data_IF_406879372374
#
_entry.id   IF_406879372374
#
_cell.length_a   1.000
_cell.length_b   1.000
_cell.length_c   1.000
_cell.angle_alpha   90.00
_cell.angle_beta   90.00
_cell.angle_gamma   90.00
#
_symmetry.space_group_name_H-M   'P 1'
#
loop_
_entity.id
_entity.type
_entity.pdbx_description
1 polymer ?
#
# COMPACT_ATOMS: atom_id res chain seq x y z
N UNK A 1 -31.51 22.46 -39.70
CA UNK A 1 -30.83 21.04 -40.41
C UNK A 1 -28.85 21.48 -40.18
N UNK A 2 -28.84 22.53 -40.78
CA UNK A 2 -27.44 22.94 -40.43
C UNK A 2 -26.90 23.40 -39.25
N UNK A 3 -27.64 23.51 -38.53
CA UNK A 3 -27.35 23.83 -36.83
C UNK A 3 -26.90 22.54 -36.12
N UNK A 4 -28.00 22.00 -36.20
CA UNK A 4 -27.69 20.21 -35.79
C UNK A 4 -26.31 19.81 -35.76
N UNK A 5 -26.56 19.77 -37.06
CA UNK A 5 -24.69 19.03 -37.79
C UNK A 5 -23.58 19.62 -37.19
N UNK A 6 -23.32 20.90 -36.95
CA UNK A 6 -22.84 22.01 -36.10
C UNK A 6 -22.42 21.46 -34.79
N UNK A 7 -23.29 21.43 -34.27
CA UNK A 7 -23.60 20.93 -32.41
C UNK A 7 -22.86 18.86 -32.60
N UNK A 8 -23.30 18.61 -33.55
CA UNK A 8 -22.81 17.19 -33.27
C UNK A 8 -21.23 17.06 -33.58
N UNK A 9 -20.90 17.62 -34.63
CA UNK A 9 -19.63 17.88 -34.70
C UNK A 9 -18.88 18.28 -33.70
N UNK A 10 -19.03 19.69 -33.34
CA UNK A 10 -18.26 19.83 -31.85
C UNK A 10 -18.05 19.32 -30.73
N UNK A 11 -19.70 18.74 -30.40
CA UNK A 11 -19.29 17.40 -29.25
C UNK A 11 -18.83 16.27 -29.50
N UNK A 12 -18.17 15.75 -30.90
CA UNK A 12 -18.09 15.19 -31.32
C UNK A 12 -16.26 15.44 -31.14
N UNK A 13 -16.15 16.58 -31.43
CA UNK A 13 -14.46 17.15 -30.83
C UNK A 13 -14.18 16.68 -29.99
N UNK A 14 -14.93 17.66 -28.88
CA UNK A 14 -14.21 17.97 -27.48
C UNK A 14 -14.53 16.41 -26.78
N UNK A 15 -15.47 15.58 -27.01
CA UNK A 15 -15.40 14.08 -26.65
C UNK A 15 -14.59 13.55 -26.90
N UNK A 16 -13.71 13.16 -28.01
CA UNK A 16 -12.88 12.73 -28.69
C UNK A 16 -11.46 13.60 -27.82
N UNK A 17 -11.54 14.87 -27.14
CA UNK A 17 -10.47 15.20 -26.64
C UNK A 17 -10.34 14.86 -24.85
N UNK A 18 -11.64 14.89 -24.73
CA UNK A 18 -12.09 14.68 -23.62
C UNK A 18 -11.76 13.29 -23.15
N UNK A 19 -11.87 12.18 -23.53
CA UNK A 19 -11.11 10.87 -24.04
C UNK A 19 -10.19 10.74 -23.02
N UNK A 20 -8.97 10.87 -23.79
CA UNK A 20 -7.56 10.96 -23.48
C UNK A 20 -7.21 11.40 -22.00
N UNK A 21 -8.25 12.71 -21.55
CA UNK A 21 -8.06 13.02 -20.03
C UNK A 21 -8.62 11.88 -19.20
N UNK A 22 -9.41 11.36 -19.14
CA UNK A 22 -10.37 10.67 -18.48
C UNK A 22 -9.90 9.47 -17.87
N UNK A 23 -8.77 9.06 -18.69
CA UNK A 23 -8.64 7.75 -17.95
C UNK A 23 -7.19 7.08 -17.62
N UNK A 24 -6.73 8.10 -17.38
CA UNK A 24 -5.37 7.66 -16.42
C UNK A 24 -5.64 6.85 -15.59
N UNK A 25 -5.58 5.78 -15.57
CA UNK A 25 -5.68 4.58 -14.93
C UNK A 25 -4.59 4.60 -13.71
N UNK A 26 -3.37 5.15 -14.11
CA UNK A 26 -2.20 4.92 -13.51
C UNK A 26 -2.41 5.97 -11.80
N UNK A 27 -3.07 7.25 -12.26
CA UNK A 27 -3.30 8.06 -10.94
C UNK A 27 -4.50 7.39 -10.52
N UNK A 28 -5.48 6.74 -10.06
CA UNK A 28 -5.95 6.07 -10.23
C UNK A 28 -5.70 4.76 -9.02
N UNK A 29 -4.89 3.88 -9.93
CA UNK A 29 -3.97 2.70 -9.61
C UNK A 29 -2.65 3.31 -8.08
N UNK A 30 -2.24 4.47 -8.20
CA UNK A 30 -1.47 5.55 -7.41
C UNK A 30 -2.66 5.52 -6.19
N UNK A 31 -3.60 6.14 -6.07
CA UNK A 31 -4.47 6.70 -5.15
C UNK A 31 -5.05 4.92 -4.33
N UNK A 32 -5.20 4.14 -5.24
CA UNK A 32 -5.81 2.89 -4.35
C UNK A 32 -4.60 2.45 -4.07
N UNK A 33 -3.35 2.50 -4.20
CA UNK A 33 -1.98 1.36 -3.62
C UNK A 33 -2.12 2.50 -2.52
N UNK A 34 -1.40 3.79 -2.65
CA UNK A 34 -2.21 4.98 -0.93
C UNK A 34 -2.73 4.27 -0.31
N UNK A 35 -3.73 4.39 -0.24
CA UNK A 35 -4.98 3.58 0.69
C UNK A 35 -4.88 2.37 1.28
N UNK A 36 -4.67 1.05 0.40
CA UNK A 36 -4.11 -0.22 0.74
C UNK A 36 -3.23 -0.12 1.74
N UNK A 37 -2.12 0.46 1.42
CA UNK A 37 -0.72 0.93 2.31
C UNK A 37 -1.60 1.41 3.88
N UNK A 38 -1.62 1.96 3.43
CA UNK A 38 -2.28 2.67 4.78
C UNK A 38 -3.01 2.39 5.79
N UNK A 39 -4.33 1.38 4.84
CA UNK A 39 -5.21 0.27 5.52
C UNK A 39 -4.22 -1.17 6.32
N UNK A 40 -3.44 -1.36 5.56
CA UNK A 40 -2.27 -2.30 5.76
C UNK A 40 -1.56 -1.94 6.67
N UNK A 41 -0.83 -1.10 6.78
CA UNK A 41 -0.34 -0.66 8.14
C UNK A 41 -0.99 -0.12 9.53
N UNK A 42 -2.37 0.37 9.45
CA UNK A 42 -3.13 0.22 10.73
C UNK A 42 -3.58 -0.77 11.18
N UNK A 43 -3.78 -1.91 9.96
CA UNK A 43 -4.59 -3.49 10.20
C UNK A 43 -3.22 -3.77 11.00
N UNK A 44 -1.95 -3.70 11.11
CA UNK A 44 -0.72 -4.35 11.29
C UNK A 44 -0.91 -3.52 12.61
N UNK A 45 -0.72 -2.96 13.25
CA UNK A 45 -1.04 -1.78 14.26
C UNK A 45 -1.94 -2.44 14.91
N UNK A 46 -3.59 -2.64 14.97
CA UNK A 46 -4.20 -3.26 15.67
C UNK A 46 -4.28 -4.67 15.84
N UNK A 47 -3.81 -5.35 14.77
CA UNK A 47 -3.43 -6.90 14.61
C UNK A 47 -2.46 -6.60 16.15
N UNK A 48 -1.61 -6.29 15.68
CA UNK A 48 0.00 -6.36 17.06
C UNK A 48 -0.66 -5.99 18.60
N UNK A 49 -1.79 -5.32 18.73
CA UNK A 49 -2.18 -4.73 20.21
C UNK A 49 -3.89 -6.06 20.24
N UNK A 50 -4.07 -6.46 19.23
CA UNK A 50 -5.38 -7.57 19.28
C UNK A 50 -4.92 -8.64 19.91
N UNK A 51 -3.86 -8.88 19.50
CA UNK A 51 -2.85 -10.58 19.82
C UNK A 51 -2.11 -10.30 20.78
N UNK A 52 -1.44 -9.15 21.51
CA UNK A 52 -0.65 -8.73 22.74
C UNK A 52 0.83 -9.49 22.01
N UNK A 53 1.32 -9.26 20.66
CA UNK A 53 2.67 -9.42 19.68
C UNK A 53 2.87 -8.46 18.95
N UNK A 54 4.50 -9.07 18.68
CA UNK A 54 4.63 -8.00 17.42
C UNK A 54 4.78 -8.44 16.38
N UNK A 55 4.28 -7.09 15.23
CA UNK A 55 3.94 -7.23 13.82
C UNK A 55 5.31 -6.61 12.92
N UNK A 56 5.59 -7.16 12.55
CA UNK A 56 6.25 -6.97 11.32
C UNK A 56 5.98 -6.38 9.81
N UNK A 57 6.24 -5.15 9.41
CA UNK A 57 5.43 -4.65 8.51
C UNK A 57 6.88 -4.74 7.45
N UNK A 58 6.58 -5.79 5.55
CA UNK A 58 7.84 -5.78 5.15
C UNK A 58 7.83 -5.44 4.22
N UNK A 59 8.72 -4.16 3.64
CA UNK A 59 7.98 -3.16 2.32
C UNK A 59 9.37 -3.51 1.54
N UNK A 60 8.38 -4.40 0.70
CA UNK A 60 9.78 -4.53 -0.52
C UNK A 60 9.38 -3.93 -1.43
N UNK A 61 9.74 -4.09 -2.55
CA UNK A 61 9.78 -3.15 -3.96
C UNK A 61 8.84 -3.45 -5.01
N UNK A 62 7.91 -4.76 -4.03
CA UNK A 62 7.07 -5.12 -4.98
C UNK A 62 6.05 -5.69 -4.05
N UNK A 63 5.84 -5.62 -2.97
CA UNK A 63 4.56 -5.95 -2.60
C UNK A 63 5.07 -5.30 -0.82
N UNK A 64 3.58 -5.23 0.23
CA UNK A 64 3.59 -5.07 0.94
C UNK A 64 2.88 -6.32 2.12
N UNK A 65 3.85 -6.79 3.22
CA UNK A 65 3.43 -7.75 3.49
C UNK A 65 3.61 -7.51 5.29
N UNK A 66 2.04 -8.55 5.71
CA UNK A 66 2.62 -8.55 7.71
C UNK A 66 2.88 -9.73 8.12
N UNK A 67 3.80 -9.85 9.02
CA UNK A 67 4.56 -11.09 9.59
C UNK A 67 4.67 -10.59 10.96
N UNK A 68 4.45 -12.27 11.41
CA UNK A 68 4.64 -12.23 13.18
C UNK A 68 6.03 -12.34 13.79
N UNK A 69 7.13 -12.53 12.49
CA UNK A 69 8.48 -12.83 12.92
C UNK A 69 9.37 -12.13 11.86
N UNK A 70 10.75 -11.70 11.81
CA UNK A 70 11.32 -10.35 11.15
C UNK A 70 12.23 -11.49 10.15
N UNK A 71 11.54 -11.70 8.89
CA UNK A 71 11.54 -12.76 7.87
C UNK A 71 11.23 -13.06 6.75
N UNK A 72 11.79 -12.65 5.47
CA UNK A 72 11.46 -12.39 4.43
C UNK A 72 12.09 -13.13 3.57
N UNK A 73 11.33 -14.46 2.77
CA UNK A 73 9.74 -14.01 2.74
C UNK A 73 9.51 -14.81 4.61
N UNK A 74 7.68 -14.42 4.31
CA UNK A 74 7.80 -14.52 5.64
C UNK A 74 6.82 -16.31 5.89
N UNK A 75 7.32 -16.90 6.95
CA UNK A 75 7.25 -18.55 6.96
C UNK A 75 5.66 -18.66 7.14
N UNK A 76 5.57 -19.27 6.34
CA UNK A 76 3.64 -19.77 6.79
C UNK A 76 2.90 -19.73 8.28
N UNK A 77 3.51 -20.15 9.20
CA UNK A 77 3.27 -20.14 10.69
C UNK A 77 3.40 -18.55 11.46
N UNK A 78 3.88 -17.86 10.67
CA UNK A 78 3.78 -16.28 10.78
C UNK A 78 3.21 -15.54 10.25
N UNK A 79 2.65 -16.07 9.27
CA UNK A 79 1.61 -15.08 8.00
C UNK A 79 0.44 -14.14 9.34
N UNK A 80 0.40 -12.87 9.04
CA UNK A 80 -0.88 -12.21 9.56
C UNK A 80 -1.97 -12.66 8.73
N UNK A 81 -2.72 -12.86 9.00
CA UNK A 81 -3.72 -13.65 8.00
C UNK A 81 -4.63 -11.89 7.38
N UNK A 82 -5.08 -11.92 6.27
CA UNK A 82 -6.41 -10.95 5.67
C UNK A 82 -7.63 -10.69 6.43
N UNK A 83 -7.87 -9.45 7.01
CA UNK A 83 -8.99 -9.59 7.51
C UNK A 83 -10.38 -9.72 6.72
N UNK A 84 -10.59 -10.36 5.76
CA UNK A 84 -11.74 -11.00 5.14
C UNK A 84 -11.33 -12.24 4.83
N UNK A 85 -10.29 -12.85 5.22
CA UNK A 85 -9.28 -14.07 5.15
C UNK A 85 -8.98 -14.04 3.61
N UNK A 86 -8.80 -13.27 2.71
CA UNK A 86 -8.19 -13.51 1.79
C UNK A 86 -7.63 -11.86 1.41
N UNK A 87 -7.01 -11.53 0.95
CA UNK A 87 -5.78 -10.44 -0.06
C UNK A 87 -7.09 -10.43 -1.19
N UNK A 88 -6.18 -9.23 -2.08
CA UNK A 88 -7.05 -8.59 -3.19
C UNK A 88 -6.85 -9.76 -4.49
N UNK A 89 -5.73 -10.66 -4.14
CA UNK A 89 -5.40 -11.48 -5.35
C UNK A 89 -5.41 -10.77 -6.51
N UNK A 90 -5.09 -9.73 -6.77
CA UNK A 90 -4.99 -9.34 -8.19
C UNK A 90 -3.72 -9.80 -8.93
N UNK A 91 -3.16 -9.90 -10.17
CA UNK A 91 -2.23 -10.50 -10.53
C UNK A 91 -1.03 -10.17 -10.06
N UNK A 92 -0.70 -9.19 -9.70
CA UNK A 92 0.58 -8.49 -9.28
C UNK A 92 0.91 -9.41 -7.18
N UNK A 93 -0.41 -8.97 -6.92
CA UNK A 93 -0.70 -9.71 -5.52
C UNK A 93 -0.42 -11.10 -5.50
N UNK A 94 -1.23 -12.22 -6.15
CA UNK A 94 -1.12 -13.28 -6.75
C UNK A 94 0.93 -13.80 -7.53
N UNK A 95 1.49 -12.71 -7.68
CA UNK A 95 2.75 -13.16 -8.22
C UNK A 95 3.72 -12.94 -7.41
N UNK A 96 3.40 -11.83 -6.40
CA UNK A 96 4.35 -11.47 -5.42
C UNK A 96 4.62 -11.92 -3.76
N UNK A 97 3.18 -12.43 -3.84
CA UNK A 97 2.47 -12.91 -2.17
C UNK A 97 2.48 -14.45 -2.21
N UNK A 98 2.08 -15.47 -3.82
CA UNK A 98 1.79 -16.12 -4.34
C UNK A 98 0.42 -16.78 -3.02
N UNK A 99 -0.24 -16.11 -2.12
CA UNK A 99 -0.87 -17.31 -1.16
C UNK A 99 -2.37 -16.47 -0.64
N UNK A 100 -3.15 -16.48 -0.93
CA UNK A 100 -5.05 -15.77 -0.46
C UNK A 100 -5.12 -15.44 1.08
N UNK A 101 -4.70 -16.13 1.56
CA UNK A 101 -5.03 -15.64 3.31
C UNK A 101 -4.20 -15.00 3.81
N UNK A 102 -2.71 -14.75 3.55
CA UNK A 102 -1.63 -14.11 3.66
C UNK A 102 -2.09 -12.00 3.73
N UNK A 103 -1.80 -11.42 4.44
CA UNK A 103 -2.22 -10.09 4.31
C UNK A 103 -0.88 -9.28 3.30
N UNK A 104 -0.73 -9.45 2.33
CA UNK A 104 -0.12 -9.49 1.74
C UNK A 104 -0.36 -8.86 0.24
N UNK A 105 0.08 -7.56 -0.06
CA UNK A 105 -0.48 -7.12 -1.24
C UNK A 105 0.55 -6.86 -2.26
N UNK A 106 0.57 -7.01 -3.47
CA UNK A 106 1.28 -6.86 -4.84
C UNK A 106 1.24 -5.47 -5.31
N UNK A 107 2.38 -4.59 -5.52
CA UNK A 107 2.14 -3.31 -6.63
C UNK A 107 2.51 -3.93 -7.41
N UNK A 108 1.11 -3.07 -8.55
CA UNK A 108 1.02 -2.83 -10.05
C UNK A 108 2.43 -2.14 -10.62
N UNK A 109 3.13 -2.67 -11.63
CA UNK A 109 4.47 -2.58 -12.30
C UNK A 109 4.47 -1.13 -12.97
N UNK A 110 3.16 -0.38 -12.87
CA UNK A 110 3.03 1.24 -13.40
C UNK A 110 3.46 1.78 -11.74
N UNK A 111 2.91 1.68 -11.03
CA UNK A 111 3.57 2.19 -9.58
C UNK A 111 4.70 1.86 -8.67
N UNK A 112 5.41 2.90 -8.32
CA UNK A 112 6.44 3.34 -7.95
C UNK A 112 5.98 3.26 -6.30
N UNK A 113 6.93 2.66 -5.27
CA UNK A 113 7.05 3.05 -4.19
C UNK A 113 8.72 3.48 -3.65
N UNK A 114 8.94 4.90 -2.35
CA UNK A 114 9.65 4.76 -2.20
C UNK A 114 10.00 4.89 -0.44
N UNK A 115 10.27 3.60 -0.26
CA UNK A 115 10.36 3.59 1.51
C UNK A 115 11.59 3.92 1.88
N UNK A 116 11.44 5.02 3.32
CA UNK A 116 13.00 5.32 4.23
C UNK A 116 13.27 4.20 4.70
N UNK A 117 12.51 2.96 5.15
CA UNK A 117 12.81 1.48 5.87
C UNK A 117 12.36 0.39 4.58
N UNK A 118 12.83 -0.61 4.50
CA UNK A 118 11.98 -1.80 4.13
C UNK A 118 11.46 -2.87 5.45
N UNK A 119 11.55 -2.61 6.56
CA UNK A 119 11.13 -3.51 7.27
C UNK A 119 10.92 -2.47 8.82
N UNK A 120 9.37 -2.25 8.99
CA UNK A 120 9.46 -2.03 10.41
C UNK A 120 8.67 -2.70 11.52
N UNK A 121 8.17 -2.64 12.71
CA UNK A 121 7.34 -3.68 13.43
C UNK A 121 6.61 -2.20 14.38
N UNK A 122 5.43 -2.61 14.78
CA UNK A 122 4.63 -2.54 15.79
C UNK A 122 4.50 -3.48 16.86
N UNK A 123 4.80 -2.68 18.11
CA UNK A 123 4.89 -4.09 19.59
C UNK A 123 3.76 -4.16 19.91
N UNK A 124 3.38 -4.86 21.11
CA UNK A 124 2.02 -5.08 21.52
C UNK A 124 1.62 -3.96 21.97
N UNK A 125 1.42 -2.71 21.91
CA UNK A 125 1.22 -1.25 22.37
C UNK A 125 1.03 -0.71 21.30
N UNK A 126 1.22 -1.09 20.00
CA UNK A 126 0.83 -0.59 18.52
C UNK A 126 2.02 0.73 18.60
N UNK A 127 2.97 0.72 19.49
CA UNK A 127 4.08 1.80 19.28
C UNK A 127 5.17 0.66 18.21
N UNK A 128 5.61 2.05 16.92
CA UNK A 128 6.53 1.38 16.09
C UNK A 128 7.97 1.87 16.59
N UNK A 129 8.50 0.61 15.86
CA UNK A 129 9.86 0.13 16.00
C UNK A 129 10.59 -0.12 15.23
N UNK A 130 12.14 0.28 14.93
CA UNK A 130 12.85 -0.08 14.10
C UNK A 130 13.77 -1.72 14.00
N UNK A 131 13.60 -2.36 12.43
CA UNK A 131 13.89 -3.68 12.48
C UNK A 131 15.60 -3.45 11.77
N UNK A 132 16.47 -4.14 12.49
CA UNK A 132 16.45 -4.60 13.96
C UNK A 132 16.76 -3.31 15.17
N UNK A 133 16.29 -3.99 16.19
CA UNK A 133 15.58 -2.90 16.95
C UNK A 133 16.66 -2.27 18.02
N UNK A 134 17.62 -0.86 18.01
CA UNK A 134 18.53 -0.37 18.18
C UNK A 134 18.33 -0.32 19.44
N UNK A 135 19.74 -0.39 20.34
CA UNK A 135 19.68 -0.42 22.41
C UNK A 135 18.39 0.87 22.70
N UNK A 136 18.31 1.92 21.56
CA UNK A 136 17.17 2.89 22.13
C UNK A 136 16.10 2.81 21.85
N UNK A 137 15.82 2.09 20.87
CA UNK A 137 14.61 1.92 20.46
C UNK A 137 13.90 3.30 20.01
N UNK A 138 14.78 4.01 19.18
CA UNK A 138 14.64 5.13 18.24
C UNK A 138 13.83 5.05 16.62
N UNK A 139 12.44 5.02 16.81
CA UNK A 139 11.66 4.94 15.68
C UNK A 139 12.02 6.34 15.17
N UNK A 140 12.70 6.60 14.07
CA UNK A 140 12.61 7.68 13.01
C UNK A 140 11.67 8.23 12.38
N UNK A 141 10.38 7.36 12.49
CA UNK A 141 9.40 7.38 11.77
C UNK A 141 9.59 6.85 10.40
N UNK A 142 7.75 6.17 9.61
CA UNK A 142 8.20 5.74 8.20
C UNK A 142 7.84 6.95 6.95
N UNK A 143 8.30 6.74 6.16
CA UNK A 143 7.50 7.36 4.54
C UNK A 143 7.81 6.76 3.39
N UNK A 144 6.93 6.64 3.40
CA UNK A 144 6.51 5.83 2.10
C UNK A 144 5.98 6.73 0.77
N UNK A 145 6.86 7.45 -0.60
CA UNK A 145 6.63 7.94 -1.60
C UNK A 145 5.90 6.74 -2.47
N UNK A 146 4.20 6.54 -2.83
CA UNK A 146 3.89 6.24 -4.09
C UNK A 146 3.53 6.99 -4.84
N UNK A 147 4.29 6.80 -6.34
CA UNK A 147 4.24 7.68 -7.44
C UNK A 147 3.60 6.61 -8.47
N UNK A 148 3.05 7.31 -9.46
CA UNK A 148 2.34 7.31 -10.64
C UNK A 148 1.20 7.78 -11.29
N UNK A 149 1.06 7.63 -12.90
CA UNK A 149 0.92 8.76 -13.61
C UNK A 149 0.96 9.75 -13.53
N UNK A 150 2.29 10.47 -13.00
CA UNK A 150 2.37 11.49 -13.03
C UNK A 150 2.39 12.22 -11.91
N UNK A 151 1.76 11.37 -11.04
CA UNK A 151 1.12 12.23 -8.98
C UNK A 151 2.47 11.30 -8.43
N UNK A 152 2.08 12.05 -7.22
CA UNK A 152 2.83 11.27 -6.12
C UNK A 152 2.09 11.43 -5.14
N UNK A 153 2.14 10.75 -4.18
CA UNK A 153 1.50 10.65 -2.36
C UNK A 153 2.65 9.67 -1.73
N UNK A 154 1.98 10.62 0.01
CA UNK A 154 3.24 10.18 0.95
C UNK A 154 2.14 9.56 2.27
N UNK A 155 2.43 8.38 2.11
CA UNK A 155 2.06 7.61 3.93
C UNK A 155 2.99 8.00 4.68
N UNK A 156 2.83 8.50 5.78
CA UNK A 156 3.58 8.48 7.07
C UNK A 156 3.09 7.81 8.14
N UNK A 157 4.16 7.16 9.06
CA UNK A 157 3.89 6.50 10.20
C UNK A 157 4.85 7.47 11.53
N UNK A 158 3.96 7.88 12.43
CA UNK A 158 4.53 8.63 13.31
C UNK A 158 5.03 7.94 14.22
N UNK A 159 6.47 8.71 14.52
CA UNK A 159 7.40 7.70 15.34
C UNK A 159 6.83 7.41 17.01
N UNK A 160 6.60 8.15 17.47
CA UNK A 160 5.82 7.71 18.67
C UNK A 160 4.87 7.24 19.15
N UNK A 161 3.56 7.38 18.12
CA UNK A 161 2.59 6.78 18.35
C UNK A 161 1.86 6.04 17.43
N UNK A 162 2.75 5.66 16.17
CA UNK A 162 2.62 4.75 15.09
C UNK A 162 1.13 5.46 14.41
N UNK A 163 0.92 6.43 14.53
CA UNK A 163 -0.46 6.90 13.81
C UNK A 163 0.25 6.83 12.30
N UNK A 164 -0.89 6.73 11.66
CA UNK A 164 -0.89 6.35 9.70
C UNK A 164 -1.36 7.55 9.22
N UNK A 165 -1.16 8.38 8.54
CA UNK A 165 -1.55 9.74 7.80
C UNK A 165 -0.59 9.84 6.28
#
# INVERSE_FOLDING_TARGET
MVELILVIVLVGIISAAAMSRFFDRTVFDADTATEQLRSILRYGQKIAIAQNRSVFVQLAPNRVALCFANQDPCAEANRVRAPSGENSWSDATRTACGVRDWMCEGRPANITANANLTVMGFDALGQPFNVPVPANNQFGGLSVTIAGGGTSRTVNVAAETGYVF
#
